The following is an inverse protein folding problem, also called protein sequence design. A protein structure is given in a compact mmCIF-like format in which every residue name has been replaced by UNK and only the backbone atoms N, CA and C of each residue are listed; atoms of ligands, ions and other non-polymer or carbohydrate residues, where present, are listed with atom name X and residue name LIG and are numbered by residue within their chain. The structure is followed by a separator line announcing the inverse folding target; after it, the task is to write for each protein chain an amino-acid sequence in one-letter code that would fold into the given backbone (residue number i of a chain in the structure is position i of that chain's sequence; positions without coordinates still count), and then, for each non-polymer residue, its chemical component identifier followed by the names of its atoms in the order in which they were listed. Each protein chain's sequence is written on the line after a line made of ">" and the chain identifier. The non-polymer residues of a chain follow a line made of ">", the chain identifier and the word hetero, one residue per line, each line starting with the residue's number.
data_IF_800476157914
#
_entry.id   IF_800476157914
#
_cell.length_a   1.000
_cell.length_b   1.000
_cell.length_c   1.000
_cell.angle_alpha   90.00
_cell.angle_beta   90.00
_cell.angle_gamma   90.00
#
_symmetry.space_group_name_H-M   'P 1'
#
loop_
_entity.id
_entity.type
_entity.pdbx_description
1 polymer ?
#
# COMPACT_ATOMS: atom_id res chain seq x y z
N UNK A 1 -17.91 -3.74 -0.81
CA UNK A 1 -16.87 -4.44 0.08
C UNK A 1 -17.68 -4.24 1.46
N UNK A 2 -17.98 -5.54 2.20
CA UNK A 2 -18.50 -5.28 3.28
C UNK A 2 -17.87 -5.70 5.03
N UNK A 3 -18.34 -5.11 5.95
CA UNK A 3 -16.99 -5.67 7.17
C UNK A 3 -17.15 -6.38 7.55
N UNK A 4 -17.94 -7.82 7.27
CA UNK A 4 -18.42 -9.00 7.63
C UNK A 4 -17.38 -9.75 7.10
N UNK A 5 -16.46 -9.64 5.80
CA UNK A 5 -15.47 -10.23 5.19
C UNK A 5 -13.67 -10.03 6.12
N UNK A 6 -14.16 -9.07 7.08
CA UNK A 6 -12.99 -8.81 7.46
C UNK A 6 -13.15 -9.32 9.62
N UNK A 7 -14.54 -9.73 9.75
CA UNK A 7 -14.91 -10.55 10.77
C UNK A 7 -14.80 -11.70 10.61
N UNK A 8 -14.89 -12.01 9.16
CA UNK A 8 -14.87 -14.02 9.12
C UNK A 8 -12.95 -14.02 8.94
N UNK A 9 -12.44 -13.36 8.45
CA UNK A 9 -11.01 -13.54 8.49
C UNK A 9 -10.44 -13.30 9.71
N UNK A 10 -10.75 -12.81 10.76
CA UNK A 10 -10.35 -13.06 12.27
C UNK A 10 -10.70 -14.06 12.80
N UNK A 11 -12.07 -14.06 12.84
CA UNK A 11 -12.34 -15.52 12.93
C UNK A 11 -11.71 -16.87 12.37
N UNK A 12 -11.15 -16.89 11.41
CA UNK A 12 -10.45 -17.89 10.47
C UNK A 12 -9.14 -17.48 11.26
N UNK A 13 -8.32 -16.97 10.86
CA UNK A 13 -6.60 -16.00 11.34
C UNK A 13 -6.84 -16.75 13.00
N UNK A 14 -7.94 -16.31 13.85
CA UNK A 14 -7.43 -16.89 15.52
C UNK A 14 -8.29 -18.47 16.07
N UNK A 15 -8.54 -19.08 14.58
CA UNK A 15 -9.24 -20.33 14.91
C UNK A 15 -10.23 -20.13 16.07
N UNK A 16 -11.32 -19.49 16.05
CA UNK A 16 -12.80 -18.96 17.07
C UNK A 16 -13.81 -19.77 16.09
N UNK A 17 -14.85 -19.85 17.60
CA UNK A 17 -15.62 -21.02 17.19
C UNK A 17 -16.69 -20.29 16.38
N UNK A 18 -17.26 -18.83 16.56
CA UNK A 18 -18.26 -18.19 16.32
C UNK A 18 -18.34 -16.88 16.54
N UNK A 19 -18.84 -15.76 16.11
CA UNK A 19 -19.12 -15.03 16.36
C UNK A 19 -18.81 -13.79 18.00
N UNK A 20 -19.57 -15.09 19.41
CA UNK A 20 -19.43 -14.73 20.93
C UNK A 20 -17.97 -14.50 20.94
N UNK A 21 -16.85 -15.43 20.64
CA UNK A 21 -15.52 -15.86 21.09
C UNK A 21 -14.68 -13.99 19.91
N UNK A 22 -15.03 -13.50 18.76
CA UNK A 22 -14.72 -12.74 18.11
C UNK A 22 -15.73 -11.68 19.14
N UNK A 23 -16.64 -11.50 19.52
CA UNK A 23 -16.53 -10.68 20.10
C UNK A 23 -15.77 -10.50 21.77
N UNK A 24 -15.73 -11.01 22.58
CA UNK A 24 -14.82 -11.28 23.50
C UNK A 24 -13.29 -10.93 22.69
N UNK A 25 -12.88 -11.38 21.87
CA UNK A 25 -11.47 -10.83 21.28
C UNK A 25 -11.27 -9.37 21.27
N UNK A 26 -12.75 -8.81 20.38
CA UNK A 26 -12.74 -7.87 20.28
C UNK A 26 -12.91 -6.97 21.22
N UNK A 27 -13.12 -7.22 22.85
CA UNK A 27 -13.51 -6.38 24.07
C UNK A 27 -15.21 -5.26 23.26
N UNK A 28 -15.96 -6.52 23.16
CA UNK A 28 -17.36 -5.32 22.41
C UNK A 28 -18.16 -6.15 23.27
N UNK A 29 -19.65 -5.64 22.69
CA UNK A 29 -21.03 -6.73 23.35
C UNK A 29 -21.00 -7.91 22.12
N UNK A 30 -21.36 -8.52 22.14
CA UNK A 30 -22.01 -10.19 21.76
C UNK A 30 -22.91 -9.60 20.37
N UNK A 31 -23.95 -8.61 20.61
CA UNK A 31 -24.71 -8.16 20.16
C UNK A 31 -24.33 -7.28 19.05
N UNK A 32 -23.45 -6.55 19.07
CA UNK A 32 -23.13 -5.73 17.81
C UNK A 32 -22.37 -6.59 17.18
N UNK A 33 -21.89 -8.02 17.10
CA UNK A 33 -21.25 -8.25 15.84
C UNK A 33 -22.15 -8.78 14.90
N UNK A 34 -23.61 -9.28 15.57
CA UNK A 34 -24.50 -9.38 14.80
C UNK A 34 -25.06 -8.35 14.08
N UNK A 35 -24.88 -7.19 14.83
CA UNK A 35 -25.57 -6.15 14.01
C UNK A 35 -25.04 -5.75 12.94
N UNK A 36 -23.77 -5.71 12.96
CA UNK A 36 -22.72 -5.62 11.77
C UNK A 36 -22.85 -5.89 10.89
N UNK A 37 -22.92 -7.67 10.89
CA UNK A 37 -23.15 -8.98 9.69
C UNK A 37 -25.11 -8.53 9.36
N UNK A 38 -25.84 -8.20 9.81
CA UNK A 38 -27.20 -7.41 9.81
C UNK A 38 -27.39 -6.00 8.66
N UNK A 39 -26.27 -5.25 9.06
CA UNK A 39 -26.27 -3.71 8.48
C UNK A 39 -27.37 -3.02 9.79
N UNK A 40 -27.62 -3.53 10.84
CA UNK A 40 -28.76 -2.85 11.98
C UNK A 40 -27.58 -1.64 12.48
N UNK A 41 -26.38 -1.97 12.94
CA UNK A 41 -25.48 -1.58 13.16
C UNK A 41 -24.14 -1.35 12.15
N UNK A 42 -23.77 -0.15 12.45
CA UNK A 42 -22.40 0.07 11.94
C UNK A 42 -20.85 0.67 12.36
N UNK A 43 -19.82 -0.43 12.52
CA UNK A 43 -18.40 -0.22 13.34
C UNK A 43 -18.29 0.94 13.24
N UNK A 44 -17.59 1.28 14.44
CA UNK A 44 -17.01 2.88 15.11
C UNK A 44 -15.72 2.46 14.41
N UNK A 45 -14.55 3.55 14.31
CA UNK A 45 -13.49 3.36 13.70
C UNK A 45 -12.25 2.97 14.45
N UNK A 46 -12.68 2.81 15.72
CA UNK A 46 -11.72 2.41 17.08
C UNK A 46 -11.85 0.62 16.84
N UNK A 47 -13.06 0.17 16.56
CA UNK A 47 -12.88 -1.43 16.77
C UNK A 47 -12.42 -1.23 15.19
N UNK A 48 -12.76 -0.41 14.23
CA UNK A 48 -11.89 -0.94 12.68
C UNK A 48 -10.45 -0.85 13.05
N UNK A 49 -10.08 0.03 14.04
CA UNK A 49 -8.27 -0.18 14.04
C UNK A 49 -8.27 -1.49 14.98
N UNK A 50 -8.82 -2.25 16.11
CA UNK A 50 -8.80 -3.33 16.71
C UNK A 50 -8.61 -4.49 15.46
N UNK A 51 -10.10 -4.22 15.16
CA UNK A 51 -9.32 -5.25 13.66
C UNK A 51 -8.38 -5.22 12.31
N UNK A 52 -7.87 -4.38 12.39
CA UNK A 52 -6.78 -4.27 11.56
C UNK A 52 -5.62 -4.91 12.46
N UNK A 53 -5.40 -4.53 13.78
CA UNK A 53 -4.35 -4.89 14.33
C UNK A 53 -4.46 -6.65 14.75
N UNK A 54 -5.91 -7.33 15.11
CA UNK A 54 -5.74 -8.65 15.05
C UNK A 54 -5.51 -9.39 13.15
N UNK A 55 -5.40 -8.65 12.68
CA UNK A 55 -5.36 -9.03 11.02
C UNK A 55 -3.73 -8.82 10.87
N UNK A 56 -3.09 -8.09 11.33
CA UNK A 56 -1.43 -7.29 11.58
C UNK A 56 -1.74 -7.04 9.85
N UNK A 57 -2.71 -5.64 9.97
CA UNK A 57 -3.00 -4.87 8.59
C UNK A 57 -1.98 -3.77 9.01
N UNK A 58 -1.41 -3.35 8.21
CA UNK A 58 -0.49 -1.99 8.11
C UNK A 58 -1.19 -0.93 8.07
N UNK A 59 -2.26 -1.41 6.66
CA UNK A 59 -3.36 -0.16 6.56
C UNK A 59 -4.64 -0.48 7.31
N UNK A 60 -5.14 0.13 7.99
CA UNK A 60 -6.59 0.24 8.46
C UNK A 60 -8.06 0.61 7.40
N UNK A 61 -7.38 1.36 6.62
CA UNK A 61 -8.45 1.90 5.35
C UNK A 61 -9.10 1.26 4.69
N UNK A 62 -9.07 -0.18 4.65
CA UNK A 62 -9.48 -0.66 3.76
C UNK A 62 -10.82 -1.43 4.51
N UNK A 63 -11.36 -1.32 6.24
CA UNK A 63 -11.76 -1.61 6.58
C UNK A 63 -12.76 -0.74 7.23
N UNK A 64 -12.31 0.80 7.31
CA UNK A 64 -13.14 1.81 7.61
C UNK A 64 -13.53 1.66 6.25
N UNK A 65 -13.41 2.03 5.52
CA UNK A 65 -14.00 2.28 4.25
C UNK A 65 -15.55 0.76 3.91
N UNK A 66 -15.27 -0.18 4.00
CA UNK A 66 -16.21 -1.15 4.42
C UNK A 66 -17.01 -0.45 5.68
N UNK A 67 -16.75 0.09 6.21
CA UNK A 67 -17.60 0.58 7.71
C UNK A 67 -18.50 1.49 7.20
N UNK A 68 -17.63 2.70 6.54
CA UNK A 68 -18.64 3.80 5.97
C UNK A 68 -19.72 3.69 5.08
N UNK A 69 -19.39 2.69 3.97
CA UNK A 69 -20.12 2.42 3.06
C UNK A 69 -20.94 1.75 3.67
N UNK A 70 -21.30 0.39 4.49
CA UNK A 70 -22.36 -0.09 4.94
C UNK A 70 -23.26 1.65 5.99
N UNK A 71 -22.29 2.33 6.42
CA UNK A 71 -23.00 3.52 7.21
C UNK A 71 -23.83 3.74 5.67
N UNK A 72 -23.95 4.51 4.80
CA UNK A 72 -24.02 5.10 3.67
C UNK A 72 -24.99 4.06 3.24
N UNK A 73 -24.81 3.19 2.93
CA UNK A 73 -26.22 2.06 3.12
C UNK A 73 -27.22 2.20 4.16
N UNK A 74 -27.10 1.87 4.99
CA UNK A 74 -27.95 2.07 6.15
C UNK A 74 -28.50 3.46 6.40
N UNK A 75 -28.35 4.38 5.74
CA UNK A 75 -28.74 5.90 5.72
C UNK A 75 -29.51 6.13 4.14
N UNK A 76 -29.63 5.11 3.30
CA UNK A 76 -30.05 5.44 2.06
C UNK A 76 -29.29 6.22 0.96
N UNK A 77 -28.13 6.78 1.51
CA UNK A 77 -26.94 7.21 0.91
C UNK A 77 -26.29 6.29 -0.41
N UNK A 78 -25.42 6.72 -0.98
CA UNK A 78 -24.48 6.80 -1.85
C UNK A 78 -22.63 7.27 -1.32
N UNK A 79 -22.07 6.16 -0.73
CA UNK A 79 -21.11 5.89 -0.50
C UNK A 79 -20.28 6.81 -0.95
N UNK A 80 -19.53 7.92 -0.12
CA UNK A 80 -18.43 9.08 -0.87
C UNK A 80 -17.08 8.23 -1.48
N UNK A 81 -17.06 7.26 -0.80
CA UNK A 81 -16.05 5.82 -1.41
C UNK A 81 -16.19 5.44 -2.84
N UNK A 82 -17.39 5.27 -3.21
CA UNK A 82 -17.47 5.09 -4.54
C UNK A 82 -17.09 5.83 -5.82
N UNK A 83 -16.70 6.94 -5.20
CA UNK A 83 -16.31 7.91 -6.19
C UNK A 83 -14.68 7.78 -5.38
N UNK A 84 -14.26 8.20 -4.41
CA UNK A 84 -12.47 7.92 -3.86
C UNK A 84 -12.02 6.78 -4.20
N UNK A 85 -12.28 5.73 -4.24
CA UNK A 85 -12.04 4.33 -4.22
C UNK A 85 -10.99 4.79 -5.69
N UNK A 86 -11.34 4.52 -6.67
CA UNK A 86 -10.28 3.94 -7.78
C UNK A 86 -8.76 5.21 -7.82
N UNK A 87 -9.22 6.52 -6.81
CA UNK A 87 -8.09 6.90 -6.88
C UNK A 87 -6.64 6.29 -6.18
N UNK A 88 -7.09 5.82 -4.94
CA UNK A 88 -6.55 5.19 -3.97
C UNK A 88 -5.73 4.32 -4.24
N UNK A 89 -6.04 3.13 -4.88
CA UNK A 89 -5.58 1.76 -5.47
C UNK A 89 -4.15 2.07 -5.99
N UNK A 90 -3.26 3.33 -6.35
CA UNK A 90 -2.59 3.27 -7.64
C UNK A 90 -0.87 4.37 -6.80
N UNK A 91 -1.31 4.46 -5.25
CA UNK A 91 -0.69 4.98 -4.64
C UNK A 91 0.59 3.76 -3.35
N UNK A 92 0.55 3.04 -3.60
CA UNK A 92 1.40 2.09 -3.25
C UNK A 92 2.81 1.46 -3.91
N UNK A 93 2.44 1.47 -5.35
CA UNK A 93 3.89 0.46 -6.04
C UNK A 93 4.06 1.75 -7.15
N UNK A 94 3.67 3.30 -7.12
CA UNK A 94 4.13 4.04 -8.11
C UNK A 94 5.75 4.81 -7.39
N UNK A 95 5.65 4.60 -6.03
CA UNK A 95 7.02 5.24 -5.62
C UNK A 95 7.88 4.36 -5.76
N UNK A 96 8.33 3.10 -6.05
CA UNK A 96 9.28 2.01 -6.02
C UNK A 96 10.14 1.87 -7.38
N UNK A 97 9.29 2.55 -8.31
CA UNK A 97 9.79 2.35 -9.89
C UNK A 97 10.95 3.72 -10.38
N UNK A 98 10.61 4.72 -9.46
CA UNK A 98 11.10 6.22 -9.93
C UNK A 98 12.68 6.41 -8.82
N UNK A 99 13.00 5.21 -7.77
CA UNK A 99 14.30 4.89 -7.65
C UNK A 99 15.35 4.57 -8.39
N UNK A 100 14.97 3.13 -8.76
CA UNK A 100 15.98 2.31 -9.72
C UNK A 100 15.98 2.85 -10.89
N UNK A 101 15.57 4.26 -11.52
CA UNK A 101 16.21 4.88 -12.19
C UNK A 101 17.15 6.08 -12.43
N UNK A 102 17.40 6.47 -10.90
CA UNK A 102 18.40 7.83 -10.68
C UNK A 102 19.73 7.27 -9.93
N UNK A 103 19.84 5.86 -9.78
CA UNK A 103 20.98 5.32 -9.55
C UNK A 103 22.37 4.81 -9.96
N UNK A 104 22.44 4.93 -11.25
CA UNK A 104 23.70 4.36 -11.69
C UNK A 104 24.57 5.06 -12.55
N UNK A 105 24.48 7.23 -12.60
CA UNK A 105 25.12 7.81 -13.08
C UNK A 105 26.60 8.05 -12.37
N UNK A 106 26.52 7.84 -11.21
CA UNK A 106 27.64 8.07 -10.22
C UNK A 106 29.19 7.78 -10.17
N UNK A 107 29.16 6.21 -10.59
CA UNK A 107 30.59 5.27 -10.24
C UNK A 107 31.12 4.85 -11.75
N UNK A 108 32.03 5.81 -12.50
CA UNK A 108 33.40 5.98 -12.98
C UNK A 108 33.87 7.20 -14.03
N UNK A 109 35.10 7.91 -13.51
CA UNK A 109 35.71 8.37 -13.59
C UNK A 109 37.58 8.25 -13.21
N UNK A 110 38.34 7.83 -14.17
CA UNK A 110 39.54 8.69 -14.27
C UNK A 110 40.13 8.75 -15.71
N UNK A 111 40.30 9.63 -16.01
CA UNK A 111 41.04 10.44 -17.15
C UNK A 111 42.84 10.89 -16.68
N UNK A 112 43.76 10.56 -17.21
CA UNK A 112 44.53 9.89 -18.08
C UNK A 112 45.97 9.45 -17.95
N UNK A 113 46.07 8.34 -17.49
CA UNK A 113 47.69 7.70 -17.22
C UNK A 113 48.47 7.76 -18.59
N UNK A 114 49.58 8.62 -18.53
CA UNK A 114 50.46 8.94 -19.97
C UNK A 114 50.35 7.34 -20.67
N UNK A 115 50.12 7.69 -22.24
CA UNK A 115 50.70 6.83 -22.89
C UNK A 115 51.27 7.98 -24.25
N UNK A 116 52.93 8.03 -24.09
CA UNK A 116 53.84 8.78 -25.04
C UNK A 116 53.34 8.42 -26.75
N UNK A 117 53.32 8.75 -27.37
CA UNK A 117 53.11 8.75 -29.10
C UNK A 117 54.33 9.15 -29.37
N UNK A 118 55.22 8.68 -29.91
CA UNK A 118 56.73 8.76 -30.73
C UNK A 118 56.02 7.62 -31.90
N UNK A 119 55.55 8.49 -32.53
CA UNK A 119 55.44 8.16 -34.46
C UNK A 119 54.72 9.13 -35.26
N UNK A 120 55.66 10.01 -35.87
CA UNK A 120 56.00 9.95 -37.31
C UNK A 120 54.66 10.04 -38.16
N UNK A 121 54.35 10.82 -38.84
CA UNK A 121 53.58 10.61 -40.25
C UNK A 121 53.92 12.19 -40.94
N UNK A 122 54.63 12.38 -41.27
CA UNK A 122 54.97 12.68 -42.76
C UNK A 122 54.56 14.10 -42.92
N UNK A 123 55.34 15.32 -43.48
CA UNK A 123 54.63 16.56 -43.60
C UNK A 123 56.11 17.68 -43.33
N UNK A 124 57.27 17.22 -43.42
CA UNK A 124 58.95 17.92 -44.04
C UNK A 124 59.55 17.93 -45.18
N UNK A 125 59.18 17.52 -46.13
CA UNK A 125 59.84 17.56 -46.92
C UNK A 125 59.69 18.82 -47.84
N UNK A 126 60.68 19.71 -47.29
CA UNK A 126 60.56 21.13 -48.49
C UNK A 126 61.65 21.83 -48.02
N UNK A 127 62.98 21.41 -47.89
CA UNK A 127 64.49 22.09 -47.11
C UNK A 127 64.63 22.55 -49.17
N UNK A 128 64.07 23.99 -49.61
CA UNK A 128 65.32 24.34 -50.48
C UNK A 128 64.92 26.30 -50.42
N UNK A 129 66.16 26.00 -50.54
CA UNK A 129 66.24 28.16 -50.37
C UNK A 129 66.75 28.66 -48.80
#
# INVERSE_FOLDING_TARGET
>A
MRVEKFLDAVIERHGLKNDTALAELLGINKSAVSHYRTGRRTMDNEECLRLAQLLDMDNPMPIIMAADMDRAERQGQRSLWEVFSPRMAHSATAAILVLVAAGVTNFVTPPSTQANSHAIAAGQRFALC
#
